data_IF_531666127381
#
_entry.id   IF_531666127381
#
_cell.length_a   1.000
_cell.length_b   1.000
_cell.length_c   1.000
_cell.angle_alpha   90.00
_cell.angle_beta   90.00
_cell.angle_gamma   90.00
#
_symmetry.space_group_name_H-M   'P 1'
#
loop_
_entity.id
_entity.type
_entity.pdbx_description
1 polymer ?
#
# COMPACT_ATOMS: atom_id res chain seq x y z
N UNK A 1 -13.73 -8.92 -12.16
CA UNK A 1 -14.77 -7.79 -11.09
C UNK A 1 -14.72 -8.13 -9.56
N UNK A 2 -14.69 -9.74 -9.45
CA UNK A 2 -14.74 -9.28 -8.30
C UNK A 2 -13.37 -9.15 -7.57
N UNK A 3 -12.28 -9.85 -7.58
CA UNK A 3 -10.82 -8.93 -7.32
C UNK A 3 -10.50 -7.68 -7.08
N UNK A 4 -10.97 -7.28 -8.31
CA UNK A 4 -11.35 -5.88 -7.96
C UNK A 4 -11.93 -4.90 -6.80
N UNK A 5 -12.61 -5.51 -6.69
CA UNK A 5 -13.71 -5.05 -4.99
C UNK A 5 -13.48 -4.99 -3.88
N UNK A 6 -11.97 -6.10 -3.78
CA UNK A 6 -11.27 -6.33 -2.97
C UNK A 6 -10.08 -5.14 -2.68
N UNK A 7 -9.82 -4.56 -4.31
CA UNK A 7 -8.44 -4.04 -4.19
C UNK A 7 -8.47 -3.12 -4.62
N UNK A 8 -10.09 -2.26 -4.69
CA UNK A 8 -10.06 -0.43 -5.20
C UNK A 8 -9.22 0.45 -5.18
N UNK A 9 -8.40 0.78 -4.02
CA UNK A 9 -7.28 1.56 -4.21
C UNK A 9 -6.03 1.27 -5.15
N UNK A 10 -5.89 0.07 -5.48
CA UNK A 10 -4.99 -0.75 -6.14
C UNK A 10 -5.18 -0.34 -7.55
N UNK A 11 -4.34 -0.39 -8.47
CA UNK A 11 -4.33 -0.59 -9.49
C UNK A 11 -3.83 -1.92 -10.04
N UNK A 12 -4.96 -3.08 -10.39
CA UNK A 12 -4.85 -4.08 -10.59
C UNK A 12 -4.44 -4.69 -11.78
N UNK A 13 -3.13 -5.16 -11.71
CA UNK A 13 -2.04 -6.06 -13.03
C UNK A 13 -2.88 -7.59 -13.10
N UNK A 14 -3.06 -7.66 -13.86
CA UNK A 14 -3.63 -9.08 -14.48
C UNK A 14 -3.15 -10.30 -14.97
N UNK A 15 -1.96 -10.88 -14.59
CA UNK A 15 -1.62 -11.59 -15.40
C UNK A 15 -2.30 -12.76 -16.65
N UNK A 16 -2.26 -12.80 -17.69
CA UNK A 16 -2.79 -13.08 -18.65
C UNK A 16 -1.83 -13.52 -20.02
N UNK A 17 -1.08 -14.48 -20.27
CA UNK A 17 -0.36 -14.84 -20.72
C UNK A 17 1.33 -14.44 -20.43
N UNK A 18 1.46 -13.99 -21.57
CA UNK A 18 2.79 -13.01 -21.32
C UNK A 18 2.60 -11.40 -20.83
N UNK A 19 1.66 -11.09 -20.97
CA UNK A 19 1.35 -9.83 -19.88
C UNK A 19 0.49 -9.75 -18.90
N UNK A 20 0.92 -8.36 -18.22
CA UNK A 20 0.32 -7.71 -17.55
C UNK A 20 -0.91 -6.57 -17.71
N UNK A 21 -1.85 -7.12 -18.11
CA UNK A 21 -3.57 -6.57 -18.81
C UNK A 21 -4.13 -5.67 -17.40
N UNK A 22 -4.86 -4.51 -17.80
CA UNK A 22 -5.31 -3.54 -16.45
C UNK A 22 -6.57 -3.37 -17.54
N UNK A 23 -7.47 -3.28 -17.09
CA UNK A 23 -9.14 -3.31 -17.23
C UNK A 23 -9.78 -1.70 -16.80
N UNK A 24 -10.78 -1.21 -17.52
CA UNK A 24 -11.78 -0.06 -16.66
C UNK A 24 -10.74 0.92 -16.53
N UNK A 25 -11.01 1.47 -15.25
CA UNK A 25 -10.49 2.75 -15.03
C UNK A 25 -8.87 2.22 -14.33
N UNK A 26 -8.49 1.18 -13.83
CA UNK A 26 -7.32 0.98 -14.09
C UNK A 26 -6.34 1.32 -15.40
N UNK A 27 -6.95 0.30 -16.25
CA UNK A 27 -6.31 0.77 -17.82
C UNK A 27 -6.42 2.28 -18.19
N UNK A 28 -7.00 3.02 -18.16
CA UNK A 28 -7.28 4.75 -17.87
C UNK A 28 -6.03 5.40 -17.54
N UNK A 29 -6.37 5.03 -16.11
CA UNK A 29 -5.50 5.50 -15.57
C UNK A 29 -3.77 5.44 -15.59
N UNK A 30 -3.87 3.54 -15.86
CA UNK A 30 -2.40 2.90 -16.27
C UNK A 30 -1.75 3.51 -17.81
N UNK A 31 -2.35 3.91 -18.69
CA UNK A 31 -2.47 4.34 -20.44
C UNK A 31 -1.47 5.80 -19.96
N UNK A 32 -2.62 6.87 -18.85
CA UNK A 32 -2.53 7.74 -19.29
C UNK A 32 -0.68 8.23 -18.63
N UNK A 33 -0.92 7.65 -17.36
CA UNK A 33 0.52 7.45 -16.40
C UNK A 33 1.86 6.66 -16.83
N UNK A 34 1.94 5.89 -17.95
CA UNK A 34 3.05 5.37 -18.23
C UNK A 34 2.77 5.35 -19.82
N UNK A 35 2.16 6.36 -20.49
CA UNK A 35 2.02 6.38 -21.84
C UNK A 35 2.43 5.17 -22.40
N UNK A 36 0.65 4.33 -22.23
CA UNK A 36 1.28 2.74 -23.24
C UNK A 36 -0.27 3.17 -23.70
N UNK A 37 -0.48 2.24 -25.00
CA UNK A 37 -1.49 2.45 -25.89
C UNK A 37 -2.94 1.58 -25.15
N UNK A 38 -3.68 2.67 -24.87
CA UNK A 38 -4.90 2.02 -24.53
C UNK A 38 -5.80 1.30 -25.80
N UNK A 39 -6.41 0.42 -25.25
CA UNK A 39 -7.24 -0.52 -26.39
C UNK A 39 -8.40 -0.75 -25.66
N UNK A 40 -9.14 -1.67 -26.48
CA UNK A 40 -10.63 -2.09 -25.89
C UNK A 40 -10.57 -3.75 -26.40
N UNK A 41 -11.29 -4.06 -25.18
CA UNK A 41 -11.66 -5.93 -25.51
C UNK A 41 -12.91 -5.99 -25.36
N UNK A 42 -13.64 -6.71 -26.70
CA UNK A 42 -15.21 -6.76 -26.43
C UNK A 42 -15.46 -8.10 -25.36
N UNK A 43 -16.25 -7.74 -24.57
CA UNK A 43 -17.15 -8.18 -23.48
C UNK A 43 -18.23 -8.42 -23.71
N UNK A 44 -18.70 -8.99 -24.66
CA UNK A 44 -19.75 -9.38 -24.61
C UNK A 44 -21.34 -8.26 -24.79
N UNK A 45 -20.54 -6.82 -24.14
CA UNK A 45 -21.23 -5.82 -24.06
C UNK A 45 -21.05 -4.97 -25.62
N UNK A 46 -22.37 -3.89 -25.91
CA UNK A 46 -22.00 -3.41 -27.01
C UNK A 46 -21.05 -2.29 -27.07
N UNK A 47 -20.25 -2.12 -25.37
CA UNK A 47 -19.43 -0.95 -25.56
C UNK A 47 -18.19 -2.34 -25.64
N UNK A 48 -16.63 -1.64 -25.98
CA UNK A 48 -15.69 -2.40 -25.74
C UNK A 48 -14.97 -1.86 -24.43
N UNK A 49 -14.67 -2.97 -23.39
CA UNK A 49 -13.73 -2.85 -22.07
C UNK A 49 -12.58 -2.01 -22.10
N UNK A 50 -12.46 -0.67 -21.82
CA UNK A 50 -10.58 -0.06 -21.43
C UNK A 50 -10.20 -0.84 -21.06
N UNK A 51 -8.82 -0.96 -21.93
CA UNK A 51 -7.90 -1.91 -21.35
C UNK A 51 -6.69 -1.58 -22.31
N UNK A 52 -5.52 -1.42 -21.04
CA UNK A 52 -4.21 -1.23 -21.65
C UNK A 52 -2.94 -2.77 -20.88
N UNK A 53 -1.99 -2.86 -21.42
CA UNK A 53 -1.08 -4.18 -21.24
C UNK A 53 0.50 -3.72 -21.30
N UNK A 54 1.21 -4.47 -20.10
CA UNK A 54 2.59 -4.27 -20.11
C UNK A 54 3.24 -5.73 -20.36
N UNK A 55 4.18 -6.20 -21.00
CA UNK A 55 5.07 -7.43 -20.42
C UNK A 55 5.67 -7.72 -19.45
N UNK A 56 5.35 -8.96 -19.52
CA UNK A 56 5.41 -9.33 -18.00
C UNK A 56 7.25 -9.28 -17.55
N UNK A 57 7.31 -9.60 -18.38
CA UNK A 57 9.40 -9.83 -17.95
C UNK A 57 9.47 -8.17 -17.96
N UNK A 58 9.12 -7.07 -17.85
CA UNK A 58 9.72 -5.67 -18.42
C UNK A 58 8.49 -4.90 -17.25
N UNK A 59 7.82 -5.82 -16.62
CA UNK A 59 6.60 -5.27 -15.43
C UNK A 59 7.26 -3.74 -14.63
N UNK A 60 8.38 -4.31 -13.73
CA UNK A 60 9.39 -3.88 -12.75
C UNK A 60 9.24 -2.65 -13.56
N UNK A 61 9.53 -2.49 -14.10
CA UNK A 61 10.24 -0.65 -15.01
C UNK A 61 8.85 0.28 -15.02
N UNK A 62 7.62 -0.55 -15.33
CA UNK A 62 6.20 -0.08 -15.23
C UNK A 62 5.93 0.21 -13.71
N UNK A 63 5.83 -0.49 -12.92
CA UNK A 63 5.47 -0.43 -11.58
C UNK A 63 6.66 0.63 -11.03
N UNK A 64 7.37 0.30 -11.57
CA UNK A 64 8.17 1.73 -10.86
C UNK A 64 8.45 3.25 -10.83
N UNK A 65 7.81 3.49 -11.98
CA UNK A 65 7.14 4.78 -12.75
C UNK A 65 6.12 4.95 -12.27
N UNK A 66 4.84 3.69 -11.91
CA UNK A 66 3.53 4.48 -11.02
C UNK A 66 4.09 4.45 -9.56
N UNK A 67 4.28 3.60 -8.94
CA UNK A 67 5.03 3.92 -7.42
C UNK A 67 5.50 5.06 -7.09
N UNK A 68 6.88 5.53 -7.96
CA UNK A 68 6.78 7.39 -8.05
C UNK A 68 6.11 7.96 -7.87
N UNK A 69 5.17 7.98 -8.62
CA UNK A 69 3.65 9.00 -8.78
C UNK A 69 2.53 8.57 -7.65
N UNK A 70 3.03 7.45 -6.08
CA UNK A 70 2.19 7.20 -5.33
C UNK A 70 0.78 6.36 -5.68
N UNK A 71 0.82 5.59 -6.77
CA UNK A 71 0.02 4.72 -6.88
C UNK A 71 0.41 3.58 -6.28
N UNK A 72 -0.59 2.43 -5.64
CA UNK A 72 -0.33 0.93 -5.28
C UNK A 72 -1.26 0.44 -6.14
N UNK A 73 -0.22 -1.14 -6.33
CA UNK A 73 -0.13 -1.95 -7.06
C UNK A 73 -1.20 -3.18 -6.45
N UNK A 74 -1.87 -3.76 -7.23
CA UNK A 74 -2.01 -5.14 -6.77
C UNK A 74 -1.47 -6.03 -7.42
N UNK A 75 -0.89 -7.53 -7.83
CA UNK A 75 -0.32 -8.39 -8.79
C UNK A 75 -1.59 -9.44 -8.47
N UNK A 76 -1.94 -9.76 -9.69
CA UNK A 76 -3.06 -10.66 -9.74
C UNK A 76 -2.26 -11.87 -10.50
N UNK A 77 -1.63 -13.10 -9.57
CA UNK A 77 -1.09 -14.11 -10.99
C UNK A 77 -2.19 -15.32 -11.29
N UNK A 78 -2.23 -16.57 -11.60
CA UNK A 78 -2.52 -17.78 -11.91
C UNK A 78 -1.99 -18.56 -11.06
N UNK A 79 -3.26 -18.86 -9.94
CA UNK A 79 -2.40 -20.05 -8.58
C UNK A 79 -2.65 -21.29 -9.12
N UNK A 80 -3.40 -21.48 -10.64
CA UNK A 80 -3.43 -23.03 -10.88
C UNK A 80 -2.85 -23.37 -12.60
N UNK A 81 -2.78 -24.54 -12.46
CA UNK A 81 -2.12 -24.98 -13.70
C UNK A 81 -3.27 -24.97 -15.05
N UNK A 82 -2.83 -24.04 -16.01
CA UNK A 82 -3.58 -23.58 -17.38
C UNK A 82 -4.57 -25.23 -17.44
N UNK A 83 -3.38 -26.20 -17.71
CA UNK A 83 -3.74 -27.80 -18.26
C UNK A 83 -4.38 -28.69 -17.47
N UNK A 84 -4.82 -28.09 -15.74
CA UNK A 84 -5.53 -28.84 -14.89
C UNK A 84 -6.51 -28.30 -14.46
N UNK A 85 -7.10 -27.06 -15.21
CA UNK A 85 -7.94 -26.17 -14.56
C UNK A 85 -9.53 -26.77 -15.56
N UNK A 86 -10.41 -26.93 -14.66
CA UNK A 86 -11.62 -27.12 -15.56
C UNK A 86 -12.27 -26.43 -15.93
N UNK A 87 -12.14 -25.17 -16.33
CA UNK A 87 -12.87 -23.99 -16.23
C UNK A 87 -11.95 -22.84 -16.22
N UNK A 88 -12.16 -21.52 -16.05
CA UNK A 88 -11.72 -20.29 -15.42
C UNK A 88 -10.15 -20.19 -14.65
N UNK A 89 -9.21 -20.44 -15.15
CA UNK A 89 -7.91 -20.44 -14.18
C UNK A 89 -8.17 -19.45 -13.06
N UNK A 90 -7.92 -20.51 -11.52
CA UNK A 90 -8.24 -19.55 -10.64
C UNK A 90 -6.80 -18.34 -10.49
N UNK A 91 -7.41 -16.94 -10.10
CA UNK A 91 -5.76 -16.16 -9.62
C UNK A 91 -6.53 -15.64 -8.92
N UNK A 92 -5.44 -14.85 -7.91
CA UNK A 92 -5.07 -14.38 -6.65
C UNK A 92 -4.25 -13.02 -6.98
N UNK A 93 -4.73 -12.25 -5.62
CA UNK A 93 -3.53 -11.21 -5.72
C UNK A 93 -2.50 -11.77 -5.01
N UNK A 94 -1.43 -12.47 -4.96
CA UNK A 94 -0.10 -12.58 -4.95
C UNK A 94 0.96 -11.58 -4.16
N UNK A 95 0.57 -10.41 -4.25
CA UNK A 95 1.64 -9.42 -3.96
C UNK A 95 0.87 -7.79 -4.21
N UNK A 96 0.85 -7.21 -3.14
CA UNK A 96 0.60 -5.75 -3.21
C UNK A 96 2.02 -4.86 -3.02
N UNK A 97 2.17 -4.20 -4.09
CA UNK A 97 3.30 -3.06 -4.22
C UNK A 97 2.78 -1.65 -3.65
N UNK A 98 3.26 -0.73 -3.09
CA UNK A 98 3.24 0.48 -2.58
C UNK A 98 4.37 0.95 -2.46
N UNK A 99 4.29 2.47 -2.18
CA UNK A 99 5.71 3.23 -1.90
C UNK A 99 6.54 3.00 -0.97
N UNK A 100 5.61 2.86 0.31
CA UNK A 100 6.20 2.85 1.73
C UNK A 100 7.06 1.10 1.70
N UNK A 101 6.40 0.33 1.09
CA UNK A 101 6.67 -1.21 1.23
C UNK A 101 7.56 -1.95 -0.24
N UNK A 102 8.35 -0.69 -1.20
CA UNK A 102 9.04 -1.23 -1.86
C UNK A 102 10.65 -1.83 -1.35
N UNK A 103 11.21 -3.49 -1.66
CA UNK A 103 12.03 -3.76 -1.31
C UNK A 103 13.04 -4.18 -2.67
N UNK A 104 12.60 -3.59 -3.94
CA UNK A 104 12.99 -3.97 -4.97
C UNK A 104 14.49 -2.61 -5.26
N UNK A 105 16.00 -3.33 -5.24
CA UNK A 105 16.91 -2.15 -5.36
C UNK A 105 16.52 -1.25 -6.53
N UNK A 106 15.92 -2.07 -8.09
CA UNK A 106 15.73 -1.37 -9.35
C UNK A 106 14.48 0.00 -8.59
N UNK A 107 13.91 0.22 -7.68
CA UNK A 107 13.00 1.08 -7.49
C UNK A 107 13.20 1.70 -6.27
N UNK A 108 14.24 1.59 -5.60
CA UNK A 108 14.83 2.27 -4.02
C UNK A 108 15.79 3.26 -4.92
N UNK A 109 15.42 4.48 -4.64
CA UNK A 109 16.24 5.68 -4.63
C UNK A 109 17.49 5.67 -3.37
N UNK A 110 18.91 5.11 -4.09
CA UNK A 110 19.83 4.77 -2.93
C UNK A 110 20.37 5.65 -1.92
N UNK A 111 19.49 6.71 -1.46
CA UNK A 111 20.14 7.98 -0.81
C UNK A 111 18.86 8.68 0.43
N UNK A 112 17.65 7.81 0.43
CA UNK A 112 16.77 8.76 1.13
C UNK A 112 15.77 7.16 1.92
N UNK A 113 15.71 7.35 3.08
CA UNK A 113 14.50 6.50 3.88
C UNK A 113 13.49 6.56 3.34
N UNK A 114 12.39 5.58 3.37
CA UNK A 114 11.48 5.51 2.74
C UNK A 114 10.29 5.08 3.51
N UNK A 115 10.03 5.91 4.44
CA UNK A 115 9.06 5.58 5.39
C UNK A 115 7.59 5.36 5.07
N UNK A 116 6.89 3.98 5.73
CA UNK A 116 5.68 3.74 5.42
C UNK A 116 5.43 4.39 6.88
N UNK A 117 4.27 5.49 7.04
CA UNK A 117 3.48 5.83 8.15
C UNK A 117 2.29 5.23 8.93
N UNK A 118 1.83 4.89 9.97
CA UNK A 118 0.85 4.56 10.43
C UNK A 118 0.33 5.37 11.19
N UNK A 119 -0.50 5.77 11.14
CA UNK A 119 -1.53 6.67 12.12
C UNK A 119 -2.71 6.31 12.74
N UNK A 120 -3.12 6.41 13.94
CA UNK A 120 -4.23 5.99 14.74
C UNK A 120 -4.91 7.02 15.42
N UNK A 121 -6.21 7.41 15.83
CA UNK A 121 -6.39 8.23 16.69
C UNK A 121 -7.83 7.67 18.11
N UNK A 122 -6.94 7.83 19.18
CA UNK A 122 -7.32 8.00 20.47
C UNK A 122 -8.24 8.49 21.24
N UNK A 123 -9.37 9.06 21.45
CA UNK A 123 -10.06 10.32 22.14
C UNK A 123 -9.33 11.26 21.74
N UNK A 124 -8.31 11.83 22.28
CA UNK A 124 -7.83 12.75 22.54
C UNK A 124 -6.31 12.83 22.22
N UNK A 125 -5.89 11.83 21.85
CA UNK A 125 -4.56 11.32 21.09
C UNK A 125 -4.24 10.76 19.88
N UNK A 126 -3.41 11.09 19.40
CA UNK A 126 -2.99 10.64 18.06
C UNK A 126 -1.71 9.99 18.36
N UNK A 127 -1.76 9.12 17.58
CA UNK A 127 -0.05 8.23 17.54
C UNK A 127 0.25 7.58 16.13
N UNK A 128 1.38 8.30 15.66
CA UNK A 128 2.52 7.67 14.17
C UNK A 128 3.28 6.44 14.79
N UNK A 129 3.11 5.61 13.59
CA UNK A 129 4.23 4.87 13.82
C UNK A 129 4.77 4.69 12.59
N UNK A 130 6.40 4.80 12.18
CA UNK A 130 6.68 5.04 10.89
C UNK A 130 8.05 3.83 11.23
N UNK A 131 8.13 3.08 9.94
CA UNK A 131 9.16 1.96 9.41
C UNK A 131 9.90 1.99 8.21
N UNK A 132 10.89 2.22 8.21
CA UNK A 132 11.78 1.84 7.15
C UNK A 132 12.12 0.53 6.66
N UNK A 133 11.56 -0.13 6.01
CA UNK A 133 11.63 -1.50 5.69
C UNK A 133 12.49 -2.46 4.63
N UNK A 134 13.75 -1.36 4.25
CA UNK A 134 14.87 -1.26 3.41
C UNK A 134 15.97 -1.69 4.73
N UNK A 135 15.71 -0.59 5.99
CA UNK A 135 16.58 -0.79 6.78
C UNK A 135 16.45 -1.51 8.18
N UNK A 136 15.16 -1.73 8.25
CA UNK A 136 14.59 -2.50 9.69
C UNK A 136 14.23 -0.91 10.62
N UNK A 137 14.47 0.44 10.68
CA UNK A 137 14.23 1.46 11.43
C UNK A 137 12.61 1.64 11.28
N UNK A 138 12.20 1.23 12.99
CA UNK A 138 10.88 1.96 13.85
C UNK A 138 11.13 2.74 14.43
N UNK A 139 9.78 3.95 14.42
CA UNK A 139 10.40 4.89 15.28
C UNK A 139 9.14 5.16 15.82
N UNK A 140 8.00 5.79 16.37
CA UNK A 140 6.90 6.41 16.98
C UNK A 140 6.94 7.86 17.73
N UNK A 141 5.70 8.55 17.47
CA UNK A 141 5.42 9.89 18.02
C UNK A 141 4.14 9.93 18.18
N UNK A 142 3.45 10.24 19.74
CA UNK A 142 2.26 10.49 20.70
C UNK A 142 2.50 11.87 20.63
N UNK A 143 1.16 12.36 20.29
CA UNK A 143 0.34 13.65 20.80
C UNK A 143 -0.75 13.98 21.46
N UNK A 144 -1.23 14.23 22.32
CA UNK A 144 -2.55 14.50 22.90
C UNK A 144 -2.79 16.17 23.22
N UNK A 145 -4.68 16.12 23.43
CA UNK A 145 -4.67 17.55 23.56
C UNK A 145 -5.12 18.50 21.98
N UNK A 146 -5.76 19.38 22.66
CA UNK A 146 -6.06 19.95 21.32
C UNK A 146 -4.62 20.42 19.91
N UNK A 147 -4.22 20.68 20.24
CA UNK A 147 -2.38 21.02 19.40
C UNK A 147 -1.69 19.22 18.97
N UNK A 148 -2.48 18.14 19.28
CA UNK A 148 -2.31 17.12 18.70
C UNK A 148 -1.60 16.80 17.37
N UNK A 149 -2.98 17.70 16.55
CA UNK A 149 -3.05 17.18 14.90
C UNK A 149 -1.75 18.29 14.59
N UNK A 150 -1.47 19.54 15.06
CA UNK A 150 -0.35 20.62 14.26
C UNK A 150 1.25 19.57 14.76
N UNK A 151 1.40 18.99 16.13
CA UNK A 151 2.03 18.12 16.47
C UNK A 151 2.77 17.24 15.20
N UNK A 152 1.60 16.16 15.15
CA UNK A 152 1.41 15.60 13.97
C UNK A 152 1.91 15.69 12.38
N UNK A 153 1.63 16.83 12.67
CA UNK A 153 1.91 17.43 11.31
C UNK A 153 3.22 17.61 10.54
N UNK A 154 3.90 18.25 11.85
CA UNK A 154 4.93 18.85 11.47
C UNK A 154 6.23 17.52 12.17
N UNK A 155 5.17 15.99 12.47
CA UNK A 155 6.60 14.89 12.22
C UNK A 155 6.29 14.41 11.00
N UNK A 156 5.59 14.59 10.59
CA UNK A 156 5.36 13.94 9.16
C UNK A 156 6.17 14.93 8.08
N UNK A 157 5.88 15.87 8.08
CA UNK A 157 6.62 17.29 7.28
C UNK A 157 8.11 16.67 7.38
N UNK A 158 8.55 16.73 8.85
CA UNK A 158 9.83 16.13 9.31
C UNK A 158 10.04 14.64 8.43
N UNK A 159 9.61 13.90 8.51
CA UNK A 159 9.46 12.29 7.98
C UNK A 159 9.66 12.09 6.46
N UNK A 160 8.80 12.94 6.05
CA UNK A 160 8.84 13.06 4.34
C UNK A 160 7.90 11.71 4.15
N UNK A 161 6.94 11.11 4.52
CA UNK A 161 6.65 9.37 3.91
C UNK A 161 6.94 9.74 2.57
N UNK A 162 6.80 8.29 2.45
CA UNK A 162 6.62 8.13 1.06
C UNK A 162 5.01 7.16 0.81
N UNK A 163 4.37 6.74 2.01
CA UNK A 163 2.99 6.39 2.32
C UNK A 163 2.94 6.82 3.99
N UNK A 164 1.23 7.10 4.02
CA UNK A 164 0.63 7.31 5.03
C UNK A 164 -0.75 6.65 5.24
N UNK A 165 -0.51 5.67 5.90
CA UNK A 165 -1.81 4.68 6.70
C UNK A 165 -2.70 5.33 7.37
N UNK A 166 -3.94 5.79 7.54
CA UNK A 166 -4.75 5.69 8.85
C UNK A 166 -5.20 4.49 8.82
N UNK A 167 -5.08 4.79 10.45
CA UNK A 167 -6.75 3.36 10.90
C UNK A 167 -7.96 4.05 10.82
N UNK A 168 -8.95 3.09 10.44
CA UNK A 168 -10.12 4.10 10.28
C UNK A 168 -10.64 4.27 11.58
N UNK A 169 -11.73 5.28 11.06
CA UNK A 169 -12.27 6.59 12.68
C UNK A 169 -11.80 7.53 12.87
N UNK A 170 -10.22 8.05 12.19
CA UNK A 170 -9.60 9.54 12.60
C UNK A 170 -10.58 10.75 11.77
N UNK A 171 -10.20 11.53 13.04
CA UNK A 171 -11.46 12.69 12.94
C UNK A 171 -10.70 13.35 11.87
N UNK A 172 -11.00 14.09 10.74
CA UNK A 172 -10.53 15.46 10.37
C UNK A 172 -9.65 14.39 9.24
N UNK A 173 -9.83 13.12 9.07
CA UNK A 173 -8.46 12.27 7.67
C UNK A 173 -8.55 13.18 6.42
N UNK A 174 -9.51 13.43 5.83
CA UNK A 174 -9.99 14.15 4.88
C UNK A 174 -8.78 15.20 4.76
N UNK A 175 -8.74 16.56 5.81
CA UNK A 175 -8.34 17.37 5.89
C UNK A 175 -6.86 17.18 5.77
N UNK A 176 -6.34 16.14 6.57
CA UNK A 176 -5.21 15.98 7.22
C UNK A 176 -4.21 15.19 5.70
N UNK A 177 -5.20 14.20 5.12
CA UNK A 177 -4.42 13.63 3.55
C UNK A 177 -4.33 14.94 2.75
N UNK A 178 -5.50 15.33 2.98
CA UNK A 178 -5.05 17.08 1.53
C UNK A 178 -4.07 17.35 2.09
N UNK A 179 -3.71 17.78 2.94
CA UNK A 179 -2.58 18.69 3.86
C UNK A 179 -1.36 18.01 3.57
N UNK A 180 -0.87 16.57 3.48
CA UNK A 180 0.04 15.64 3.42
C UNK A 180 0.12 15.89 2.15
N UNK A 181 -0.76 15.98 1.00
CA UNK A 181 -0.70 15.76 -0.34
C UNK A 181 -0.08 17.14 -1.13
N UNK A 182 -0.46 18.44 -0.20
CA UNK A 182 -0.08 19.85 -0.46
C UNK A 182 1.55 19.90 -0.17
N UNK A 183 2.04 18.88 1.02
CA UNK A 183 3.14 19.06 1.79
C UNK A 183 4.30 18.01 0.87
N UNK A 184 3.87 16.71 0.74
CA UNK A 184 4.46 15.74 0.13
C UNK A 184 3.71 15.06 -0.95
N UNK A 185 3.58 15.51 -2.40
CA UNK A 185 2.87 15.67 -3.53
C UNK A 185 3.15 13.88 -3.42
N UNK A 186 4.30 13.42 -3.86
CA UNK A 186 4.23 12.17 -3.81
C UNK A 186 3.86 10.93 -2.83
N UNK A 187 3.35 11.22 -1.99
CA UNK A 187 3.35 10.23 -0.83
C UNK A 187 2.03 9.23 -0.95
N UNK A 188 1.69 8.37 -1.23
CA UNK A 188 0.50 7.69 -1.26
C UNK A 188 -0.43 8.23 0.35
N UNK A 189 -1.25 8.06 0.02
CA UNK A 189 -2.24 8.41 1.65
C UNK A 189 -3.64 6.89 1.06
N UNK A 190 -3.65 6.51 2.43
CA UNK A 190 -4.92 4.88 2.35
C UNK A 190 -5.27 5.21 3.59
N UNK A 191 -6.81 4.53 3.50
CA UNK A 191 -6.89 4.08 5.17
C UNK A 191 -7.10 2.32 5.41
N UNK A 192 -6.65 2.24 6.28
CA UNK A 192 -6.75 0.70 6.55
C UNK A 192 -7.48 0.33 7.92
N UNK A 193 -8.86 -0.87 7.20
CA UNK A 193 -9.43 -1.40 8.01
C UNK A 193 -9.15 -2.45 8.73
N UNK A 194 -8.97 -2.86 9.98
CA UNK A 194 -8.69 -4.37 10.29
C UNK A 194 -9.66 -5.10 9.91
N UNK A 195 -8.88 -6.81 9.34
CA UNK A 195 -9.90 -7.71 9.51
C UNK A 195 -10.79 -8.74 10.52
N UNK A 196 -11.71 -8.75 11.47
CA UNK A 196 -12.10 -9.96 12.74
C UNK A 196 -10.88 -10.46 12.55
N UNK A 197 -9.90 -10.89 13.70
CA UNK A 197 -9.61 -11.99 13.98
C UNK A 197 -7.99 -12.17 13.36
N UNK A 198 -7.63 -10.88 13.06
CA UNK A 198 -6.19 -11.00 12.62
C UNK A 198 -4.78 -10.97 13.64
N UNK A 199 -4.01 -11.72 12.78
CA UNK A 199 -2.90 -12.37 13.81
C UNK A 199 -1.98 -11.03 14.13
N UNK A 200 -1.39 -11.23 15.90
CA UNK A 200 -0.98 -10.43 16.21
C UNK A 200 0.87 -10.71 15.89
N UNK A 201 1.26 -9.41 15.90
CA UNK A 201 2.95 -9.62 15.47
C UNK A 201 3.69 -8.77 16.58
N UNK A 202 3.46 -7.81 17.74
CA UNK A 202 4.50 -6.94 18.50
C UNK A 202 5.09 -8.07 19.05
N UNK A 203 4.67 -8.71 19.70
CA UNK A 203 5.70 -9.67 20.48
C UNK A 203 6.61 -10.39 19.96
N UNK A 204 6.56 -10.92 18.85
CA UNK A 204 7.15 -11.41 18.14
C UNK A 204 8.50 -10.36 16.85
N UNK A 205 7.99 -9.26 17.18
CA UNK A 205 9.16 -7.94 16.28
C UNK A 205 9.72 -7.48 17.55
N UNK A 206 9.13 -7.29 18.81
CA UNK A 206 9.92 -6.62 19.69
C UNK A 206 10.05 -7.04 21.27
N UNK A 207 9.90 -8.44 21.43
CA UNK A 207 10.52 -9.01 22.35
C UNK A 207 9.49 -9.46 23.26
N UNK A 208 8.25 -8.45 23.86
CA UNK A 208 7.31 -8.64 24.56
C UNK A 208 5.98 -7.49 24.52
N UNK A 209 5.19 -7.87 24.94
CA UNK A 209 4.18 -6.75 24.89
C UNK A 209 3.90 -5.79 25.84
N UNK A 210 4.71 -5.60 26.49
CA UNK A 210 4.90 -4.86 27.69
C UNK A 210 5.46 -3.48 26.93
N UNK A 211 4.52 -2.72 26.31
CA UNK A 211 4.74 -1.22 26.31
C UNK A 211 3.07 -0.89 27.46
N UNK A 212 3.77 0.26 27.77
CA UNK A 212 2.83 0.93 29.05
C UNK A 212 1.71 1.80 28.37
N UNK A 213 2.07 2.31 26.91
CA UNK A 213 1.15 3.05 26.16
C UNK A 213 0.25 2.20 25.08
N UNK A 214 -1.32 2.19 25.53
CA UNK A 214 -1.97 1.17 24.56
C UNK A 214 -1.94 1.53 23.41
N UNK A 215 -2.19 2.90 22.87
CA UNK A 215 -2.15 3.50 21.21
C UNK A 215 -0.80 3.34 21.07
N UNK A 216 0.02 3.39 21.54
CA UNK A 216 1.43 2.75 21.15
C UNK A 216 1.41 1.47 20.30
N UNK A 217 1.03 1.07 21.43
CA UNK A 217 1.38 -0.44 20.99
C UNK A 217 -0.14 -0.90 20.26
N UNK A 218 -1.38 -0.45 19.64
CA UNK A 218 -1.69 -0.70 18.97
C UNK A 218 -1.49 -0.48 17.57
N UNK A 219 -0.98 1.01 17.80
CA UNK A 219 -0.42 1.65 16.10
C UNK A 219 0.72 1.00 15.72
N UNK A 220 1.59 0.22 16.33
CA UNK A 220 3.03 -0.41 16.06
C UNK A 220 2.20 -2.01 15.51
N UNK A 221 1.41 -2.52 16.37
CA UNK A 221 0.69 -3.53 15.79
C UNK A 221 -0.23 -3.51 14.92
N UNK A 222 -0.94 -2.14 14.06
CA UNK A 222 -1.05 -2.56 13.16
C UNK A 222 -0.54 -1.93 11.94
N UNK A 223 0.68 -0.94 12.09
CA UNK A 223 1.78 -0.82 11.22
C UNK A 223 2.00 -2.65 10.75
N UNK A 224 2.31 -3.15 11.67
CA UNK A 224 2.66 -4.51 11.36
C UNK A 224 1.83 -5.40 10.66
N UNK A 225 0.88 -5.40 11.31
CA UNK A 225 -0.25 -6.05 10.30
C UNK A 225 -0.02 -6.12 8.86
N UNK A 226 -0.37 -4.63 8.41
CA UNK A 226 -0.42 -3.70 7.41
C UNK A 226 1.23 -4.30 6.90
N UNK A 227 2.31 -4.31 7.20
CA UNK A 227 3.59 -4.78 6.43
C UNK A 227 3.34 -6.20 6.34
N UNK A 228 2.86 -7.14 7.25
CA UNK A 228 2.74 -8.46 6.75
C UNK A 228 1.77 -8.66 5.22
N UNK A 229 0.51 -8.04 5.77
CA UNK A 229 -0.50 -8.00 4.31
C UNK A 229 0.30 -7.77 3.04
N UNK A 230 1.22 -6.86 3.11
CA UNK A 230 1.49 -6.25 1.84
C UNK A 230 2.67 -6.37 1.19
N UNK A 231 3.75 -6.53 2.11
CA UNK A 231 5.32 -7.08 1.70
C UNK A 231 5.31 -8.70 1.68
N UNK A 232 4.63 -9.72 2.49
CA UNK A 232 5.05 -10.72 2.26
C UNK A 232 5.96 -11.41 2.16
N UNK A 233 6.76 -10.80 2.77
CA UNK A 233 8.63 -11.12 3.03
C UNK A 233 8.87 -11.57 4.62
N UNK A 234 9.93 -11.89 4.74
CA UNK A 234 10.63 -11.87 6.66
C UNK A 234 10.66 -10.34 6.76
N UNK A 235 10.18 -9.97 7.96
CA UNK A 235 10.45 -8.95 8.66
C UNK A 235 10.71 -8.88 9.68
N UNK A 236 11.50 -9.93 10.22
CA UNK A 236 12.27 -10.00 11.21
C UNK A 236 13.46 -8.73 11.94
N UNK A 237 13.86 -8.33 10.79
CA UNK A 237 14.67 -6.98 10.82
C UNK A 237 14.34 -5.69 11.68
N UNK A 238 12.77 -5.73 11.55
CA UNK A 238 12.43 -4.56 12.16
C UNK A 238 12.24 -4.72 13.22
N UNK A 239 12.83 -3.68 13.91
CA UNK A 239 12.78 -3.61 15.43
C UNK A 239 12.94 -2.20 15.79
#
# INVERSE_FOLDING_TARGET
LEVKRQHEDELLFFRLGDFYEMFFEDALTASRELNITLTGRAGGMEEKIPMCGVPYHSVDNYIAKLIKKGYRIAICEQVEDPKAAKGIVERKVVKIITPGTVLSEQLLDDKHNRYLVFLQEDGSELCLAAADISTGECQWFSAAGEERLMAIQEQLFRIQPAELVAYSGIVNWENLAAWIKSKVPECAVSVYQEEEGAPQYFAQHFGSDDVADTLVHDTLEHLLRYLHVTVKADLSHIN
#
